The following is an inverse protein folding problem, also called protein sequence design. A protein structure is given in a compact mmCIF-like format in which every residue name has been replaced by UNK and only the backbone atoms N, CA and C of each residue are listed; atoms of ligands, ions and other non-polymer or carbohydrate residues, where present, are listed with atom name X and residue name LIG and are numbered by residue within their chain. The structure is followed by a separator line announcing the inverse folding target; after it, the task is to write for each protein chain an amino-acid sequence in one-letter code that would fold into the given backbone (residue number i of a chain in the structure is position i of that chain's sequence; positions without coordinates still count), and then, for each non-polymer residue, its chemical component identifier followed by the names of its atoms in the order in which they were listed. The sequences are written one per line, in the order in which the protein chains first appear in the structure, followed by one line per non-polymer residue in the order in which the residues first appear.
data_IF_351081467968
#
_entry.id   IF_351081467968
#
_cell.length_a   1.000
_cell.length_b   1.000
_cell.length_c   1.000
_cell.angle_alpha   90.00
_cell.angle_beta   90.00
_cell.angle_gamma   90.00
#
_symmetry.space_group_name_H-M   'P 1'
#
loop_
_entity.id
_entity.type
_entity.pdbx_description
1 polymer ?
#
# COMPACT_ATOMS: atom_id res chain seq x y z
N UNK A 1 -0.13 0.88 -19.46
CA UNK A 1 -0.87 1.01 -18.49
C UNK A 1 -0.70 0.28 -17.11
N UNK A 2 -0.01 1.76 -15.95
CA UNK A 2 0.26 0.48 -15.03
C UNK A 2 -0.43 0.23 -14.01
N UNK A 3 -0.08 -1.17 -13.51
CA UNK A 3 -0.56 -1.62 -12.65
C UNK A 3 -0.24 -1.24 -11.27
N UNK A 4 -1.41 -1.41 -10.27
CA UNK A 4 -1.82 -0.81 -9.15
C UNK A 4 -1.69 -1.44 -7.90
N UNK A 5 -0.47 -1.08 -7.34
CA UNK A 5 -0.16 -2.25 -5.94
C UNK A 5 -0.37 -1.59 -4.96
N UNK A 6 -1.03 -1.78 -3.62
CA UNK A 6 -0.89 -1.49 -2.37
C UNK A 6 -0.26 -2.02 -1.36
N UNK A 7 0.51 -1.54 -0.35
CA UNK A 7 1.47 -2.64 0.29
C UNK A 7 1.24 -1.79 1.95
N UNK A 8 0.99 -2.74 2.37
CA UNK A 8 0.65 -2.04 4.21
C UNK A 8 1.77 -2.46 4.89
N UNK A 9 2.06 -1.32 6.37
CA UNK A 9 2.81 -1.40 7.07
C UNK A 9 4.42 -1.31 6.33
N UNK A 10 4.29 -0.08 5.41
CA UNK A 10 5.52 0.17 4.62
C UNK A 10 6.88 1.23 5.49
N UNK A 11 6.30 1.44 6.69
CA UNK A 11 7.59 2.30 7.46
C UNK A 11 9.00 1.40 7.42
N UNK A 12 8.57 0.03 7.52
CA UNK A 12 10.34 -0.02 7.82
C UNK A 12 9.99 -1.80 7.14
N UNK A 13 11.04 -2.23 7.49
CA UNK A 13 11.00 -4.02 7.16
C UNK A 13 10.48 -4.76 5.75
N UNK A 14 9.84 -5.68 5.88
CA UNK A 14 9.79 -6.27 4.51
C UNK A 14 8.87 -5.11 3.72
N UNK A 15 7.74 -4.63 4.36
CA UNK A 15 6.74 -3.61 3.56
C UNK A 15 7.68 -2.76 2.57
N UNK A 16 8.30 -2.36 3.99
CA UNK A 16 9.43 -1.17 2.73
C UNK A 16 10.21 -1.44 1.90
N UNK A 17 10.44 -2.77 2.22
CA UNK A 17 11.40 -3.19 1.17
C UNK A 17 10.90 -3.75 -0.44
N UNK A 18 9.45 -4.57 0.18
CA UNK A 18 8.41 -4.65 -1.14
C UNK A 18 7.39 -3.45 -1.68
N UNK A 19 7.94 -2.62 -0.87
CA UNK A 19 6.75 -0.95 -1.78
C UNK A 19 8.10 -0.68 -2.80
N UNK A 20 9.31 -0.61 -2.46
CA UNK A 20 10.53 -0.21 -3.63
C UNK A 20 10.51 -1.39 -4.32
N UNK A 21 10.83 -2.57 -3.93
CA UNK A 21 10.50 -3.55 -5.23
C UNK A 21 9.90 -3.32 -6.31
N UNK A 22 8.21 -3.43 -5.74
CA UNK A 22 7.18 -2.97 -6.86
C UNK A 22 6.93 -1.70 -7.84
N UNK A 23 7.72 -0.56 -6.81
CA UNK A 23 7.65 0.50 -7.78
C UNK A 23 9.23 0.53 -8.93
N UNK A 24 10.15 0.07 -8.59
CA UNK A 24 11.01 -0.34 -9.46
C UNK A 24 10.75 -1.39 -10.26
N UNK A 25 9.55 -2.22 -10.53
CA UNK A 25 9.57 -2.88 -11.07
C UNK A 25 7.99 -2.71 -12.08
N UNK A 26 7.64 -1.32 -12.26
CA UNK A 26 6.77 -0.35 -12.89
C UNK A 26 5.68 -0.41 -12.27
N UNK A 27 5.22 -0.66 -11.13
CA UNK A 27 3.93 -0.97 -10.47
C UNK A 27 3.77 0.99 -9.85
N UNK A 28 2.48 1.51 -10.36
CA UNK A 28 2.15 2.14 -9.19
C UNK A 28 2.07 1.95 -7.35
N UNK A 29 2.49 2.08 -6.29
CA UNK A 29 2.21 1.92 -5.28
C UNK A 29 2.14 2.67 -4.56
N UNK A 30 1.04 2.29 -4.04
CA UNK A 30 0.53 2.73 -2.48
C UNK A 30 1.14 2.59 -1.25
N UNK A 31 2.28 2.70 -1.03
CA UNK A 31 2.62 2.72 0.36
C UNK A 31 2.00 3.21 1.60
N UNK A 32 1.21 2.46 2.39
CA UNK A 32 0.86 3.07 3.69
C UNK A 32 1.35 2.32 4.77
N UNK A 33 0.91 3.41 5.77
CA UNK A 33 1.83 2.86 7.03
C UNK A 33 0.57 3.80 7.72
N UNK A 34 0.80 3.23 9.07
CA UNK A 34 -0.32 3.87 10.39
C UNK A 34 0.47 5.61 11.06
N UNK A 35 1.18 5.38 10.78
CA UNK A 35 1.99 6.83 11.24
C UNK A 35 3.07 7.45 10.14
N UNK A 36 2.44 8.59 9.74
CA UNK A 36 2.69 8.99 8.65
C UNK A 36 4.22 9.61 9.03
N UNK A 37 4.24 10.07 10.46
CA UNK A 37 5.80 10.25 10.99
C UNK A 37 6.57 9.59 10.35
N UNK A 38 6.24 8.39 10.17
CA UNK A 38 7.76 7.04 9.70
C UNK A 38 8.09 7.38 8.52
N UNK A 39 7.65 7.97 7.07
CA UNK A 39 7.72 7.98 5.87
C UNK A 39 9.04 8.83 5.38
N UNK A 40 9.75 8.88 6.14
CA UNK A 40 11.01 9.87 5.90
C UNK A 40 12.03 9.05 5.30
N UNK A 41 12.37 7.88 5.38
CA UNK A 41 12.89 6.93 4.77
C UNK A 41 12.65 6.79 3.48
N UNK A 42 11.89 6.25 3.34
CA UNK A 42 11.10 5.77 1.72
C UNK A 42 10.79 7.61 1.08
N UNK A 43 10.62 8.55 1.39
CA UNK A 43 10.48 9.78 0.96
C UNK A 43 11.45 9.91 0.26
N UNK A 44 12.93 9.89 1.37
CA UNK A 44 14.17 9.82 0.49
C UNK A 44 14.29 8.84 -0.50
N UNK A 45 13.80 7.65 -0.77
CA UNK A 45 14.40 6.50 -1.68
C UNK A 45 13.42 7.09 -3.09
N UNK A 46 12.31 7.25 -2.52
CA UNK A 46 11.06 7.94 -4.05
C UNK A 46 11.89 9.05 -4.33
N UNK A 47 12.22 10.04 -3.46
CA UNK A 47 13.31 11.26 -4.45
C UNK A 47 13.94 11.10 -5.09
N UNK A 48 15.31 9.90 -4.78
CA UNK A 48 16.45 9.42 -5.10
C UNK A 48 16.64 8.69 -6.57
N UNK A 49 15.26 7.56 -6.62
CA UNK A 49 15.33 7.07 -7.74
C UNK A 49 14.16 7.54 -8.54
N UNK A 50 13.38 8.45 -8.23
CA UNK A 50 12.13 8.74 -9.21
C UNK A 50 11.21 7.93 -8.98
N UNK A 51 10.64 7.45 -7.96
CA UNK A 51 10.01 6.22 -8.34
C UNK A 51 7.96 6.40 -8.13
N UNK A 52 7.75 6.07 -8.54
CA UNK A 52 5.96 5.69 -8.90
C UNK A 52 5.24 5.12 -7.57
N UNK A 53 5.88 6.04 -6.14
CA UNK A 53 5.40 5.55 -4.96
C UNK A 53 4.50 6.77 -4.74
N UNK A 54 3.55 6.46 -4.08
CA UNK A 54 2.52 7.42 -3.29
C UNK A 54 2.22 7.08 -1.68
N UNK A 55 2.77 8.27 -0.77
CA UNK A 55 2.33 7.62 0.25
C UNK A 55 1.13 7.91 1.17
N UNK A 56 -0.04 7.04 1.84
CA UNK A 56 -1.00 7.22 2.57
C UNK A 56 -1.30 6.53 4.29
N UNK A 57 -1.97 7.19 4.86
CA UNK A 57 -2.02 7.04 5.74
C UNK A 57 -3.27 5.34 5.93
N UNK A 58 -2.79 4.48 6.57
CA UNK A 58 -3.53 3.10 6.61
C UNK A 58 -3.51 2.80 8.04
N UNK A 59 -4.22 2.80 8.79
CA UNK A 59 -4.09 1.51 10.09
C UNK A 59 -5.62 0.33 9.93
N UNK A 60 -4.46 -0.80 9.77
CA UNK A 60 -5.59 -1.53 9.34
C UNK A 60 -6.49 -2.17 10.32
N UNK A 61 -5.99 -1.50 11.36
CA UNK A 61 -7.24 -1.69 12.34
C UNK A 61 -7.99 -1.07 12.78
N UNK A 62 -8.38 -0.16 11.85
CA UNK A 62 -9.16 0.58 11.77
C UNK A 62 -9.98 0.96 10.89
N UNK A 63 -11.29 0.86 10.70
CA UNK A 63 -12.54 0.54 9.73
C UNK A 63 -12.06 1.74 8.93
N UNK A 64 -12.31 2.70 9.74
CA UNK A 64 -12.63 4.09 8.95
C UNK A 64 -10.94 4.43 8.51
N UNK A 65 -10.12 4.33 8.55
CA UNK A 65 -8.92 4.39 8.13
C UNK A 65 -8.87 3.72 6.40
N UNK A 66 -9.07 2.49 6.38
CA UNK A 66 -9.06 1.29 5.71
C UNK A 66 -10.12 2.14 4.41
N UNK A 67 -11.15 2.72 4.82
CA UNK A 67 -12.62 2.86 4.13
C UNK A 67 -11.68 4.34 3.43
N UNK A 68 -10.80 5.04 3.64
CA UNK A 68 -10.84 6.57 3.42
C UNK A 68 -9.15 6.08 2.41
N UNK A 69 -8.81 5.12 2.69
CA UNK A 69 -7.13 4.87 1.65
C UNK A 69 -8.18 3.85 0.29
N UNK A 70 -8.29 3.42 0.74
CA UNK A 70 -9.66 2.23 -0.54
C UNK A 70 -9.90 3.78 -1.44
N UNK A 71 -11.01 4.15 -0.99
CA UNK A 71 -11.55 5.48 -1.24
C UNK A 71 -10.64 6.35 -2.31
N UNK A 72 -9.78 6.67 -1.62
CA UNK A 72 -8.49 7.96 -2.64
C UNK A 72 -7.99 7.11 -3.71
N UNK A 73 -7.73 5.41 -3.30
CA UNK A 73 -6.38 5.18 -4.31
C UNK A 73 -7.86 4.56 -5.35
N UNK A 74 -9.54 4.52 -5.23
CA UNK A 74 -9.58 3.81 -6.73
C UNK A 74 -10.54 5.29 -6.70
N UNK A 75 -10.28 6.06 -6.36
CA UNK A 75 -10.76 7.56 -7.18
C UNK A 75 -9.83 8.10 -8.22
N UNK A 76 -8.71 7.72 -7.46
CA UNK A 76 -7.22 8.38 -8.37
C UNK A 76 -6.92 6.94 -9.70
N UNK A 77 -7.23 5.77 -9.30
CA UNK A 77 -6.59 4.96 -9.91
C UNK A 77 -7.79 3.75 -10.47
N UNK A 78 -8.69 3.92 -9.87
CA UNK A 78 -9.99 2.87 -10.41
C UNK A 78 -9.72 1.51 -10.12
N UNK A 79 -8.43 1.30 -9.82
CA UNK A 79 -7.65 -0.18 -9.86
C UNK A 79 -7.16 -0.85 -8.14
N UNK A 80 -7.17 -1.91 -8.08
CA UNK A 80 -5.83 -2.57 -7.39
C UNK A 80 -5.79 -3.86 -7.58
N UNK A 81 -4.51 -4.12 -8.43
CA UNK A 81 -3.78 -5.36 -8.99
C UNK A 81 -3.26 -5.86 -8.07
N UNK A 82 -2.34 -5.17 -6.77
CA UNK A 82 -1.81 -6.60 -6.47
C UNK A 82 -1.74 -6.01 -4.55
N UNK A 83 -2.46 -6.34 -4.31
CA UNK A 83 -2.00 -6.20 -2.78
C UNK A 83 -1.00 -6.85 -1.57
N UNK A 84 -0.82 -6.50 -0.95
CA UNK A 84 0.21 -7.03 -0.43
C UNK A 84 0.16 -6.92 1.39
N UNK A 85 -0.57 -7.34 2.11
CA UNK A 85 -1.00 -6.94 3.11
C UNK A 85 0.03 -7.58 4.75
N UNK A 86 0.95 -6.33 4.95
CA UNK A 86 2.19 -6.72 5.52
C UNK A 86 2.28 -6.52 6.97
N UNK A 87 1.21 -5.33 6.83
CA UNK A 87 0.73 -4.83 8.74
C UNK A 87 -0.09 -5.94 9.76
N UNK A 88 0.29 -5.90 10.86
CA UNK A 88 -0.07 -6.91 11.42
C UNK A 88 0.63 -8.49 11.30
N UNK A 89 0.40 -8.89 12.63
CA UNK A 89 0.65 -10.55 12.80
C UNK A 89 1.48 -11.39 11.66
N UNK A 90 2.35 -10.67 10.82
CA UNK A 90 3.04 -11.78 9.89
C UNK A 90 2.08 -11.95 8.84
N UNK A 91 0.71 -11.65 8.78
CA UNK A 91 -0.39 -12.38 7.91
C UNK A 91 -0.06 -11.27 6.08
N UNK A 92 0.45 -12.06 5.62
CA UNK A 92 0.77 -11.51 4.28
C UNK A 92 0.40 -12.68 2.90
N UNK A 93 -0.04 -11.51 2.00
CA UNK A 93 -0.31 -12.16 0.58
C UNK A 93 -0.54 -11.67 -0.30
N UNK A 94 -0.78 -11.93 -1.61
CA UNK A 94 -0.41 -11.39 -2.74
C UNK A 94 -1.81 -11.88 -3.76
N UNK A 95 -2.57 -10.67 -3.57
CA UNK A 95 -4.16 -10.99 -4.39
C UNK A 95 -3.82 -10.19 -5.73
N UNK A 96 -4.22 -10.77 -7.12
CA UNK A 96 -4.42 -10.56 -8.23
C UNK A 96 -4.88 -9.45 -8.95
N UNK A 97 -6.16 -9.22 -8.72
CA UNK A 97 -7.54 -9.08 -8.91
C UNK A 97 -8.49 -8.60 -7.84
N UNK A 98 -8.40 -7.65 -7.12
CA UNK A 98 -9.08 -7.27 -5.90
C UNK A 98 -10.36 -6.19 -5.95
N UNK A 99 -11.40 -6.60 -5.79
CA UNK A 99 -12.80 -5.81 -6.10
C UNK A 99 -12.36 -4.99 -4.71
N UNK A 100 -13.32 -4.35 -4.63
CA UNK A 100 -13.37 -3.32 -3.38
C UNK A 100 -13.91 -4.14 -1.90
N UNK A 101 -14.75 -5.00 -2.43
CA UNK A 101 -15.56 -5.74 -0.93
C UNK A 101 -14.57 -6.89 -0.55
N UNK A 102 -13.80 -6.83 -1.68
CA UNK A 102 -12.62 -8.67 -1.21
C UNK A 102 -11.59 -7.76 -0.45
N UNK A 103 -11.17 -6.12 -0.78
CA UNK A 103 -10.13 -5.60 0.00
C UNK A 103 -10.26 -5.58 1.23
N UNK A 104 -11.94 -4.81 1.79
CA UNK A 104 -12.03 -4.95 3.19
C UNK A 104 -12.23 -6.56 3.59
N UNK A 105 -12.91 -7.45 2.76
CA UNK A 105 -12.80 -8.37 4.06
C UNK A 105 -11.58 -8.84 4.57
N UNK A 106 -9.91 -8.68 4.06
CA UNK A 106 -8.93 -8.83 4.00
C UNK A 106 -9.15 -8.24 5.73
N UNK A 107 -9.44 -6.92 5.75
CA UNK A 107 -9.33 -6.22 6.98
C UNK A 107 -9.87 -6.16 8.27
N UNK A 108 -11.01 -7.57 7.64
CA UNK A 108 -12.40 -7.56 8.57
C UNK A 108 -12.58 -8.37 9.74
N UNK A 109 -10.58 -8.70 9.39
CA UNK A 109 -10.70 -9.96 10.86
C UNK A 109 -10.05 -10.04 12.04
#
# INVERSE_FOLDING_TARGET
MNKIALVTGSSSGIGFETSLALARNGFHTFATMRDLSKDEEIKQVIKKEDLSIEILELDVDSEESVNQAIKIIFEKKGRIDVLVNNAGYGMWGTVEDVSIDEFKEQFET
#
